data_IF_682377563675
#
_entry.id   IF_682377563675
#
_cell.length_a   1.000
_cell.length_b   1.000
_cell.length_c   1.000
_cell.angle_alpha   90.00
_cell.angle_beta   90.00
_cell.angle_gamma   90.00
#
_symmetry.space_group_name_H-M   'P 1'
#
loop_
_entity.id
_entity.type
_entity.pdbx_description
1 polymer ?
#
# COMPACT_ATOMS: atom_id res chain seq x y z
N UNK A 1 10.40 2.67 -46.85
CA UNK A 1 11.36 2.55 -44.96
C UNK A 1 12.18 0.76 -45.71
N UNK A 2 13.67 1.22 -46.24
CA UNK A 2 14.78 2.45 -45.16
C UNK A 2 15.60 2.71 -45.71
N UNK A 3 16.13 3.90 -45.34
CA UNK A 3 17.00 4.86 -45.60
C UNK A 3 17.84 5.09 -44.47
N UNK A 4 18.73 4.14 -44.50
CA UNK A 4 20.10 4.42 -43.53
C UNK A 4 21.31 4.20 -44.13
N UNK A 5 22.33 5.07 -44.27
CA UNK A 5 23.73 4.59 -44.89
C UNK A 5 24.05 4.89 -45.85
N UNK A 6 24.18 6.56 -46.47
CA UNK A 6 25.70 6.66 -46.59
C UNK A 6 25.59 8.60 -46.49
N UNK A 7 26.16 8.76 -45.48
CA UNK A 7 27.70 9.50 -45.75
C UNK A 7 28.17 9.57 -47.39
N UNK A 8 28.44 11.24 -47.38
CA UNK A 8 29.45 11.85 -48.28
C UNK A 8 28.94 12.49 -48.75
N UNK A 9 29.72 13.60 -48.67
CA UNK A 9 29.60 15.31 -49.64
C UNK A 9 28.17 16.11 -49.32
N UNK A 10 28.40 17.12 -48.55
CA UNK A 10 28.15 18.37 -49.18
C UNK A 10 28.94 18.88 -48.15
N UNK A 11 29.85 19.91 -49.34
CA UNK A 11 30.97 20.53 -49.33
C UNK A 11 30.66 22.07 -48.95
N UNK A 12 30.87 22.37 -48.06
CA UNK A 12 30.25 23.91 -47.48
C UNK A 12 31.40 25.28 -48.31
N UNK A 13 30.23 25.75 -49.21
CA UNK A 13 31.24 26.33 -49.90
C UNK A 13 29.53 27.57 -49.81
N UNK A 14 29.97 28.86 -49.12
CA UNK A 14 29.23 29.79 -48.45
C UNK A 14 29.36 30.85 -49.70
N UNK A 15 28.98 31.85 -50.27
CA UNK A 15 29.68 33.40 -50.95
C UNK A 15 28.13 33.99 -50.58
N UNK A 16 28.31 34.73 -49.81
CA UNK A 16 27.27 36.22 -49.60
C UNK A 16 28.44 37.23 -50.08
N UNK A 17 27.20 37.91 -50.90
CA UNK A 17 28.11 39.61 -51.69
C UNK A 17 27.50 40.18 -50.47
N UNK A 18 28.38 41.66 -50.33
CA UNK A 18 28.36 42.51 -49.52
C UNK A 18 28.51 44.04 -50.53
N UNK A 19 27.86 44.89 -50.54
CA UNK A 19 27.90 45.90 -51.74
C UNK A 19 29.18 47.03 -51.75
N UNK A 20 29.72 46.89 -53.04
CA UNK A 20 30.91 48.24 -52.89
C UNK A 20 31.56 47.49 -54.06
N UNK A 21 32.44 48.10 -54.74
CA UNK A 21 33.34 48.46 -55.79
C UNK A 21 34.52 47.04 -56.18
N UNK A 22 34.35 46.86 -57.09
CA UNK A 22 35.25 45.72 -57.42
C UNK A 22 36.93 45.53 -56.95
N UNK A 23 36.95 46.46 -56.87
CA UNK A 23 38.48 46.22 -56.71
C UNK A 23 38.89 46.63 -55.02
N UNK A 24 37.91 47.08 -54.08
CA UNK A 24 38.47 46.48 -52.36
C UNK A 24 38.23 44.91 -52.15
N UNK A 25 37.53 43.99 -53.18
CA UNK A 25 36.85 43.09 -52.93
C UNK A 25 37.80 42.60 -52.90
N UNK A 26 39.10 42.38 -53.85
CA UNK A 26 40.44 41.50 -53.79
C UNK A 26 41.58 41.59 -52.70
N UNK A 27 41.44 42.50 -52.14
CA UNK A 27 42.17 42.82 -51.53
C UNK A 27 41.56 41.99 -49.56
N UNK A 28 40.43 41.93 -49.94
CA UNK A 28 39.94 41.39 -48.27
C UNK A 28 39.89 39.56 -48.59
N UNK A 29 40.10 38.91 -49.85
CA UNK A 29 39.67 37.76 -49.94
C UNK A 29 41.22 37.03 -49.48
N UNK A 30 42.32 37.65 -49.36
CA UNK A 30 44.04 37.57 -48.74
C UNK A 30 43.64 37.19 -46.92
N UNK A 31 42.53 37.97 -46.62
CA UNK A 31 42.23 37.17 -44.74
C UNK A 31 41.12 37.08 -44.31
N UNK A 32 41.24 36.00 -43.96
CA UNK A 32 40.41 35.30 -43.10
C UNK A 32 38.84 35.99 -43.51
N UNK A 33 37.53 34.95 -43.83
CA UNK A 33 36.52 34.72 -43.60
C UNK A 33 36.17 34.03 -42.31
N UNK A 34 35.39 34.87 -41.54
CA UNK A 34 34.59 34.64 -40.33
C UNK A 34 33.29 34.12 -40.92
N UNK A 35 32.61 32.73 -40.02
CA UNK A 35 32.14 32.47 -40.06
C UNK A 35 31.11 33.04 -38.54
N UNK A 36 30.06 33.72 -39.22
CA UNK A 36 28.93 33.89 -38.18
C UNK A 36 27.95 33.16 -37.96
N UNK A 37 28.43 32.11 -37.12
CA UNK A 37 27.51 31.16 -36.28
C UNK A 37 26.29 32.16 -35.39
N UNK A 38 25.03 32.54 -35.60
CA UNK A 38 24.40 33.17 -34.63
C UNK A 38 24.17 31.75 -33.25
N UNK A 39 24.49 32.62 -32.38
CA UNK A 39 24.55 31.93 -30.52
C UNK A 39 23.36 30.90 -30.58
N UNK A 40 22.05 30.98 -31.58
CA UNK A 40 21.04 30.49 -30.77
C UNK A 40 21.36 28.61 -31.73
N UNK A 41 22.01 28.88 -32.62
CA UNK A 41 22.15 27.99 -33.67
C UNK A 41 23.18 26.78 -32.66
N UNK A 42 24.22 26.84 -32.06
CA UNK A 42 24.83 26.76 -31.38
C UNK A 42 24.62 25.90 -29.95
N UNK A 43 23.97 26.83 -29.41
CA UNK A 43 22.65 26.34 -28.05
C UNK A 43 22.08 25.14 -28.46
N UNK A 44 21.29 25.26 -29.54
CA UNK A 44 20.44 24.09 -30.23
C UNK A 44 21.07 22.82 -30.39
N UNK A 45 22.59 22.83 -31.10
CA UNK A 45 23.22 21.64 -31.68
C UNK A 45 24.30 21.39 -30.00
N UNK A 46 24.34 22.05 -29.32
CA UNK A 46 24.67 21.55 -27.62
C UNK A 46 23.93 20.94 -26.64
N UNK A 47 22.38 21.35 -27.41
CA UNK A 47 21.64 20.45 -26.72
C UNK A 47 21.02 19.23 -27.10
N UNK A 48 21.05 19.22 -28.13
CA UNK A 48 21.15 17.91 -29.29
C UNK A 48 21.98 16.88 -29.20
N UNK A 49 23.15 17.67 -28.70
CA UNK A 49 24.09 16.81 -28.63
C UNK A 49 23.73 16.25 -27.04
N UNK A 50 23.18 16.51 -25.72
CA UNK A 50 23.38 16.02 -25.02
C UNK A 50 22.17 14.69 -24.87
N UNK A 51 20.81 15.31 -25.80
CA UNK A 51 19.48 14.32 -25.99
C UNK A 51 20.19 13.49 -26.53
N UNK A 52 21.02 12.91 -27.45
CA UNK A 52 21.50 11.57 -28.04
C UNK A 52 22.03 10.87 -26.97
N UNK A 53 22.91 11.98 -26.35
CA UNK A 53 24.05 10.66 -25.36
C UNK A 53 23.16 10.63 -23.81
N UNK A 54 21.73 11.45 -24.03
CA UNK A 54 20.21 10.54 -22.60
C UNK A 54 19.96 9.73 -23.49
N UNK A 55 19.84 9.65 -24.78
CA UNK A 55 18.49 8.55 -25.21
C UNK A 55 19.80 6.98 -25.14
N UNK A 56 21.22 7.29 -25.80
CA UNK A 56 21.75 5.77 -25.42
C UNK A 56 21.91 5.42 -24.17
N UNK A 57 22.08 6.44 -22.78
CA UNK A 57 21.87 5.92 -21.84
C UNK A 57 20.60 5.15 -21.30
N UNK A 58 19.18 5.66 -22.00
CA UNK A 58 18.15 5.10 -21.39
C UNK A 58 18.57 3.81 -21.92
N UNK A 59 18.60 3.53 -23.18
CA UNK A 59 18.83 2.13 -23.97
C UNK A 59 19.68 1.66 -23.26
N UNK A 60 20.75 1.90 -22.78
CA UNK A 60 21.75 0.80 -22.31
C UNK A 60 20.64 0.73 -20.71
N UNK A 61 20.29 1.63 -20.29
CA UNK A 61 19.80 1.05 -18.46
C UNK A 61 18.42 0.16 -19.09
N UNK A 62 17.51 0.46 -20.41
CA UNK A 62 16.41 -0.60 -20.36
C UNK A 62 16.80 -1.81 -20.52
N UNK A 63 18.03 -2.15 -21.33
CA UNK A 63 18.86 -3.61 -21.97
C UNK A 63 18.82 -4.10 -20.15
N UNK A 64 19.92 -3.59 -19.52
CA UNK A 64 19.93 -3.65 -18.09
C UNK A 64 18.94 -4.05 -17.40
N UNK A 65 17.79 -3.30 -17.12
CA UNK A 65 16.91 -3.58 -16.84
C UNK A 65 16.22 -5.40 -17.03
N UNK A 66 15.78 -5.64 -18.33
CA UNK A 66 15.70 -6.39 -19.25
C UNK A 66 16.21 -7.71 -18.65
N UNK A 67 17.64 -7.96 -18.67
CA UNK A 67 18.92 -8.58 -18.08
C UNK A 67 18.39 -8.81 -16.72
N UNK A 68 18.23 -8.11 -15.97
CA UNK A 68 18.67 -8.15 -14.73
C UNK A 68 16.69 -8.52 -14.12
N UNK A 69 15.51 -8.52 -14.79
CA UNK A 69 14.59 -9.50 -14.97
C UNK A 69 14.68 -10.92 -15.38
N UNK A 70 15.36 -10.65 -16.09
CA UNK A 70 15.56 -12.31 -16.40
C UNK A 70 16.65 -12.92 -15.37
N UNK A 71 17.58 -12.34 -15.04
CA UNK A 71 18.38 -13.37 -14.00
C UNK A 71 17.19 -13.35 -12.80
N UNK A 72 16.41 -12.60 -12.31
CA UNK A 72 14.96 -12.52 -10.77
C UNK A 72 14.53 -13.58 -11.40
N UNK A 73 13.90 -13.46 -12.51
CA UNK A 73 12.95 -14.91 -13.08
C UNK A 73 13.52 -15.90 -13.30
N UNK A 74 15.22 -16.28 -13.39
CA UNK A 74 16.04 -17.50 -12.91
C UNK A 74 16.13 -18.06 -11.60
N UNK A 75 16.07 -16.82 -10.55
CA UNK A 75 16.84 -17.30 -9.05
C UNK A 75 15.14 -17.41 -8.45
N UNK A 76 14.09 -17.01 -9.17
CA UNK A 76 12.65 -17.34 -8.50
C UNK A 76 12.94 -18.96 -8.75
N UNK A 77 12.59 -19.54 -10.07
CA UNK A 77 12.13 -20.66 -10.56
C UNK A 77 13.61 -21.62 -9.90
N UNK A 78 14.90 -21.29 -9.74
CA UNK A 78 15.75 -22.25 -9.01
C UNK A 78 15.15 -21.62 -7.78
N UNK A 79 14.64 -21.04 -6.76
CA UNK A 79 14.00 -20.90 -5.60
C UNK A 79 12.47 -21.93 -5.68
N UNK A 80 12.19 -22.15 -6.12
CA UNK A 80 11.01 -22.96 -6.50
C UNK A 80 11.47 -24.25 -6.83
N UNK A 81 12.59 -24.66 -7.49
CA UNK A 81 12.77 -25.72 -7.45
C UNK A 81 13.52 -26.31 -6.28
N UNK A 82 14.19 -25.56 -5.79
CA UNK A 82 15.07 -25.57 -4.44
C UNK A 82 14.08 -26.08 -3.37
N UNK A 83 12.73 -25.10 -3.43
CA UNK A 83 11.38 -25.53 -2.08
C UNK A 83 10.57 -26.58 -2.25
N UNK A 84 10.47 -26.68 -3.97
CA UNK A 84 9.71 -28.07 -4.23
C UNK A 84 10.60 -29.19 -3.80
N UNK A 85 11.95 -29.45 -4.17
CA UNK A 85 12.87 -30.40 -4.14
C UNK A 85 13.37 -30.84 -2.41
N UNK A 86 13.29 -29.52 -1.78
CA UNK A 86 13.26 -29.59 -0.20
C UNK A 86 11.93 -29.84 0.79
N UNK A 87 11.23 -29.85 -0.11
CA UNK A 87 10.10 -30.25 1.18
C UNK A 87 9.46 -32.03 1.34
N UNK A 88 10.61 -32.32 2.26
CA UNK A 88 10.21 -33.34 2.88
C UNK A 88 8.91 -33.26 3.30
N UNK A 89 7.82 -33.82 2.96
CA UNK A 89 6.25 -33.44 2.79
C UNK A 89 6.19 -34.58 4.57
N UNK A 90 7.21 -34.66 5.28
CA UNK A 90 6.71 -35.30 6.57
C UNK A 90 5.65 -34.26 7.15
N UNK A 91 4.16 -34.17 6.90
CA UNK A 91 3.00 -34.17 7.21
C UNK A 91 2.46 -34.76 8.57
N UNK A 92 3.44 -34.66 9.61
CA UNK A 92 3.16 -35.20 11.04
C UNK A 92 1.79 -35.02 10.98
N UNK A 93 1.42 -36.47 11.67
CA UNK A 93 0.17 -36.40 12.21
C UNK A 93 -0.70 -35.16 12.86
N UNK A 94 -1.79 -34.73 12.17
CA UNK A 94 -2.69 -33.61 12.42
C UNK A 94 -2.71 -33.37 13.90
N UNK A 95 -3.04 -32.66 14.95
CA UNK A 95 -3.46 -32.73 16.00
C UNK A 95 -4.57 -33.18 16.91
N UNK A 96 -5.84 -33.47 15.63
CA UNK A 96 -6.69 -34.85 15.55
C UNK A 96 -6.44 -36.02 14.88
N UNK A 97 -5.40 -36.39 14.47
CA UNK A 97 -4.44 -37.28 14.32
C UNK A 97 -4.13 -38.26 15.42
N UNK A 98 -3.95 -37.90 16.65
CA UNK A 98 -2.65 -38.07 17.51
C UNK A 98 -3.55 -38.50 18.77
N UNK A 99 -2.87 -38.94 19.63
CA UNK A 99 -3.14 -39.47 20.68
C UNK A 99 -2.87 -38.42 21.75
N UNK A 100 -3.50 -38.87 23.06
CA UNK A 100 -3.91 -37.94 23.88
C UNK A 100 -2.54 -36.81 24.76
N UNK A 101 -1.19 -38.12 24.76
CA UNK A 101 -0.59 -37.44 25.33
C UNK A 101 0.37 -36.77 24.16
N UNK A 102 0.22 -36.96 22.93
CA UNK A 102 0.80 -36.27 21.89
C UNK A 102 0.14 -34.95 21.25
N UNK A 103 -1.24 -34.75 21.43
CA UNK A 103 -1.86 -33.94 21.59
C UNK A 103 -1.58 -32.91 22.69
N UNK A 104 -1.77 -32.98 23.67
CA UNK A 104 -1.63 -32.59 24.58
C UNK A 104 0.01 -31.62 24.37
N UNK A 105 1.58 -32.36 23.80
CA UNK A 105 2.07 -31.33 23.95
C UNK A 105 2.27 -30.86 22.64
N UNK A 106 1.78 -31.06 21.59
CA UNK A 106 1.24 -30.07 20.40
C UNK A 106 0.89 -28.52 20.85
N UNK A 107 -0.31 -28.50 21.30
CA UNK A 107 -0.89 -28.09 22.57
C UNK A 107 -0.25 -26.65 23.12
N UNK A 108 0.79 -27.23 23.91
CA UNK A 108 1.57 -26.65 24.93
C UNK A 108 2.26 -25.70 23.59
N UNK A 109 3.34 -26.88 23.08
CA UNK A 109 4.05 -26.00 21.85
C UNK A 109 3.24 -24.76 21.19
N UNK A 110 2.15 -24.98 20.95
CA UNK A 110 1.02 -23.93 20.15
C UNK A 110 1.27 -22.74 21.24
N UNK A 111 0.68 -23.01 22.75
CA UNK A 111 0.05 -22.34 23.26
C UNK A 111 2.00 -21.91 23.34
N UNK A 112 3.08 -21.87 23.48
CA UNK A 112 3.97 -21.52 23.83
C UNK A 112 4.71 -20.10 22.82
N UNK A 113 4.36 -20.96 21.24
CA UNK A 113 4.21 -20.21 20.16
C UNK A 113 3.46 -19.16 20.16
N UNK A 114 2.24 -19.06 20.71
CA UNK A 114 1.18 -17.94 21.17
C UNK A 114 1.56 -16.83 22.21
N UNK A 115 3.03 -17.14 22.96
CA UNK A 115 3.14 -16.05 23.98
C UNK A 115 3.55 -14.52 23.52
N UNK A 116 3.81 -14.29 22.34
CA UNK A 116 3.41 -13.01 21.69
C UNK A 116 2.71 -12.49 21.93
N UNK A 117 1.80 -13.08 20.96
CA UNK A 117 0.63 -12.60 21.00
C UNK A 117 -0.59 -12.23 21.87
N UNK A 118 0.04 -12.99 23.38
CA UNK A 118 -0.79 -12.92 24.45
C UNK A 118 -0.29 -11.58 25.01
N UNK A 119 1.14 -11.79 24.81
CA UNK A 119 2.09 -10.62 25.83
C UNK A 119 1.75 -8.90 24.77
N UNK A 120 0.65 -8.93 23.63
CA UNK A 120 0.93 -8.33 22.92
C UNK A 120 -0.86 -7.65 23.39
N UNK A 121 -1.69 -8.90 23.42
CA UNK A 121 -3.06 -8.29 24.27
C UNK A 121 -3.01 -7.97 25.56
N UNK A 122 -2.13 -8.69 26.20
CA UNK A 122 -1.95 -7.93 28.06
C UNK A 122 -1.24 -6.45 27.72
N UNK A 123 -0.34 -6.00 26.96
CA UNK A 123 -0.24 -5.11 26.47
C UNK A 123 -1.20 -3.61 26.43
N UNK A 124 -1.91 -4.09 25.34
CA UNK A 124 -3.30 -3.20 25.00
C UNK A 124 -4.77 -3.42 25.90
N UNK A 125 -4.12 -4.14 26.92
CA UNK A 125 -5.02 -4.50 28.13
C UNK A 125 -6.61 -4.99 27.70
N UNK A 126 -6.08 -5.67 26.25
CA UNK A 126 -7.31 -6.92 25.60
C UNK A 126 -7.10 -7.99 26.28
N UNK A 127 -8.37 -8.09 26.87
CA UNK A 127 -8.76 -9.52 27.50
C UNK A 127 -8.97 -10.85 26.53
N UNK A 128 -8.36 -11.52 26.57
CA UNK A 128 -8.02 -12.70 26.04
C UNK A 128 -9.23 -13.97 26.53
N UNK A 129 -10.30 -14.52 26.32
CA UNK A 129 -11.29 -15.23 26.33
C UNK A 129 -10.43 -16.75 25.85
N UNK A 130 -10.77 -17.02 24.80
CA UNK A 130 -10.19 -17.58 23.71
C UNK A 130 -9.18 -17.58 22.55
N UNK A 131 -9.20 -18.05 21.98
CA UNK A 131 -7.95 -18.57 21.09
C UNK A 131 -9.27 -19.64 19.96
N UNK A 132 -9.24 -19.58 18.65
CA UNK A 132 -9.88 -19.99 17.78
C UNK A 132 -8.55 -20.66 16.45
N UNK A 133 -8.17 -22.14 16.03
CA UNK A 133 -7.80 -22.67 15.03
C UNK A 133 -8.47 -23.21 14.45
N UNK A 134 -8.14 -23.03 13.38
CA UNK A 134 -9.22 -23.57 12.19
C UNK A 134 -7.88 -24.70 11.25
N UNK A 135 -8.71 -25.88 11.67
CA UNK A 135 -7.27 -27.33 11.02
C UNK A 135 -7.79 -26.95 9.48
N UNK A 136 -6.70 -26.87 8.48
CA UNK A 136 -6.66 -27.00 7.02
C UNK A 136 -7.73 -27.71 6.36
N UNK A 137 -7.71 -29.07 7.03
CA UNK A 137 -8.69 -30.07 6.33
C UNK A 137 -9.81 -30.33 7.43
N UNK A 138 -9.81 -29.74 8.31
CA UNK A 138 -11.66 -30.11 9.28
C UNK A 138 -12.24 -29.16 9.60
N UNK A 139 -13.38 -28.32 9.19
CA UNK A 139 -14.10 -27.76 9.61
C UNK A 139 -14.17 -27.62 11.54
N UNK A 140 -13.37 -28.59 12.00
CA UNK A 140 -13.24 -28.37 13.34
C UNK A 140 -12.25 -27.38 13.95
N UNK A 141 -13.09 -26.80 14.69
CA UNK A 141 -11.71 -25.26 15.58
C UNK A 141 -11.31 -25.74 16.94
N UNK A 142 -9.99 -26.29 16.85
CA UNK A 142 -9.60 -26.15 18.31
C UNK A 142 -9.84 -25.06 19.18
N UNK A 143 -10.55 -24.70 20.36
CA UNK A 143 -10.50 -23.87 21.53
C UNK A 143 -9.70 -23.70 22.30
N UNK A 144 -8.69 -22.75 22.18
CA UNK A 144 -7.72 -22.76 23.34
C UNK A 144 -8.54 -21.01 24.26
N UNK A 145 -8.97 -22.20 25.66
CA UNK A 145 -9.59 -20.65 26.80
C UNK A 145 -8.43 -20.22 27.36
N UNK A 146 -8.26 -19.39 27.89
CA UNK A 146 -7.38 -18.38 28.72
C UNK A 146 -8.14 -17.73 30.15
N UNK A 147 -9.46 -17.51 29.82
CA UNK A 147 -10.09 -17.29 30.90
C UNK A 147 -11.13 -18.31 30.91
N UNK A 148 -11.66 -18.41 31.80
CA UNK A 148 -12.64 -19.21 32.25
C UNK A 148 -13.67 -18.33 32.68
N UNK A 149 -14.29 -17.62 31.58
CA UNK A 149 -15.60 -16.29 31.97
C UNK A 149 -16.36 -17.44 31.82
N UNK A 150 -17.29 -17.95 33.06
CA UNK A 150 -18.38 -17.36 33.17
C UNK A 150 -19.36 -16.51 32.98
N UNK A 151 -20.38 -16.59 32.26
CA UNK A 151 -21.30 -15.68 31.48
C UNK A 151 -21.40 -15.85 30.10
N UNK A 152 -21.92 -17.05 29.67
CA UNK A 152 -22.91 -17.38 29.09
C UNK A 152 -24.44 -16.77 30.07
N UNK A 153 -24.41 -15.55 29.58
CA UNK A 153 -25.16 -14.73 30.09
C UNK A 153 -26.21 -14.33 28.49
N UNK A 154 -27.02 -15.28 28.17
CA UNK A 154 -28.01 -14.42 27.01
C UNK A 154 -28.86 -13.08 27.29
N UNK A 155 -28.49 -12.69 26.14
CA UNK A 155 -28.90 -10.82 26.00
C UNK A 155 -27.62 -10.19 25.97
N UNK A 156 -26.49 -10.37 25.27
CA UNK A 156 -25.63 -9.19 25.21
C UNK A 156 -26.59 -8.36 23.65
N UNK A 157 -27.00 -7.22 24.32
CA UNK A 157 -27.50 -6.24 23.26
C UNK A 157 -26.92 -6.13 22.04
N UNK A 158 -27.03 -6.93 20.83
CA UNK A 158 -26.70 -6.54 19.35
C UNK A 158 -26.12 -5.76 19.01
N UNK A 159 -26.48 -4.51 19.48
CA UNK A 159 -26.11 -2.79 19.34
C UNK A 159 -24.76 -2.60 20.30
N UNK A 160 -24.84 -2.79 21.28
CA UNK A 160 -23.07 -2.96 22.33
C UNK A 160 -22.39 -3.60 21.80
N UNK A 161 -22.55 -4.80 21.18
CA UNK A 161 -21.50 -5.63 20.74
C UNK A 161 -21.18 -4.72 19.56
N UNK A 162 -21.87 -4.73 18.35
CA UNK A 162 -21.13 -4.06 16.94
C UNK A 162 -20.63 -2.95 17.32
N UNK A 163 -21.19 -1.87 18.51
CA UNK A 163 -20.05 -0.52 18.55
C UNK A 163 -18.68 -1.00 19.25
N UNK A 164 -18.57 -1.98 20.31
CA UNK A 164 -17.73 -2.42 20.68
C UNK A 164 -16.80 -2.75 19.55
N UNK A 165 -17.29 -3.87 18.61
CA UNK A 165 -16.48 -4.13 17.35
C UNK A 165 -16.12 -2.93 16.42
N UNK A 166 -17.07 -1.86 16.28
CA UNK A 166 -16.31 -0.83 15.47
C UNK A 166 -15.63 0.03 15.64
N UNK A 167 -15.60 -0.06 16.83
CA UNK A 167 -14.46 0.65 18.14
C UNK A 167 -13.17 0.08 17.77
N UNK A 168 -13.50 -1.27 18.15
CA UNK A 168 -11.70 -1.69 17.95
C UNK A 168 -11.92 -1.57 16.73
N UNK A 169 -12.08 -1.89 15.35
CA UNK A 169 -11.52 -1.81 14.02
C UNK A 169 -11.64 -0.34 13.54
N UNK A 170 -11.91 0.28 14.52
CA UNK A 170 -11.39 1.98 13.80
C UNK A 170 -9.94 2.20 14.51
N UNK A 171 -9.73 1.50 15.92
CA UNK A 171 -9.07 1.96 16.93
C UNK A 171 -7.33 1.31 16.16
N UNK A 172 -8.08 -0.08 15.84
CA UNK A 172 -6.67 -0.62 15.14
C UNK A 172 -7.12 -0.37 13.59
N UNK A 173 -7.64 0.39 13.22
CA UNK A 173 -7.24 0.78 11.69
C UNK A 173 -7.52 -0.76 10.58
N UNK A 174 -8.68 -1.72 11.13
CA UNK A 174 -8.88 -2.56 10.21
C UNK A 174 -10.10 -2.17 9.08
N UNK A 175 -9.46 -3.12 8.21
CA UNK A 175 -10.37 -2.85 6.98
C UNK A 175 -11.21 -3.91 6.90
N UNK A 176 -12.59 -2.91 5.63
CA UNK A 176 -13.59 -4.56 5.70
C UNK A 176 -13.87 -5.77 5.20
N UNK A 177 -12.38 -5.71 4.44
CA UNK A 177 -11.86 -6.78 3.96
C UNK A 177 -11.31 -7.91 4.98
N UNK A 178 -10.73 -7.74 5.53
CA UNK A 178 -10.12 -8.34 6.71
C UNK A 178 -10.54 -8.89 7.61
N UNK A 179 -11.80 -7.68 8.05
CA UNK A 179 -12.64 -8.10 9.32
C UNK A 179 -14.09 -8.87 8.61
N UNK A 180 -14.08 -8.80 6.84
CA UNK A 180 -14.72 -10.44 6.25
C UNK A 180 -14.24 -11.82 6.51
N UNK A 181 -13.05 -11.80 5.96
CA UNK A 181 -12.32 -12.98 6.51
C UNK A 181 -12.28 -13.44 7.74
N UNK A 182 -12.25 -12.61 8.71
CA UNK A 182 -12.21 -13.01 10.53
C UNK A 182 -14.06 -13.38 10.73
N UNK A 183 -14.83 -12.79 10.16
CA UNK A 183 -16.21 -13.15 10.38
C UNK A 183 -16.64 -14.31 9.35
N UNK A 184 -15.55 -15.10 8.70
CA UNK A 184 -15.91 -16.18 7.89
C UNK A 184 -15.10 -17.39 8.68
N UNK A 185 -13.76 -17.37 9.84
CA UNK A 185 -13.10 -17.78 10.04
C UNK A 185 -13.82 -17.96 11.92
N UNK A 186 -14.60 -16.89 12.50
CA UNK A 186 -15.35 -17.30 13.98
C UNK A 186 -16.70 -16.57 13.45
N UNK A 187 -17.75 -17.44 13.92
CA UNK A 187 -19.03 -17.51 13.37
C UNK A 187 -19.68 -17.10 14.46
N UNK A 188 -19.54 -16.37 15.59
CA UNK A 188 -19.54 -15.66 16.79
C UNK A 188 -19.60 -14.18 15.97
N UNK A 189 -18.74 -13.70 15.05
CA UNK A 189 -18.52 -12.18 14.77
C UNK A 189 -20.15 -12.05 14.31
N UNK A 190 -20.62 -10.55 14.45
CA UNK A 190 -21.33 -10.38 13.21
C UNK A 190 -21.31 -10.11 11.80
N UNK A 191 -21.73 -10.42 10.77
CA UNK A 191 -21.28 -11.07 9.57
C UNK A 191 -20.79 -9.27 8.86
N UNK A 192 -20.18 -9.53 8.16
CA UNK A 192 -19.21 -8.43 7.40
C UNK A 192 -20.20 -7.11 7.01
N UNK A 193 -21.51 -7.81 6.44
CA UNK A 193 -22.76 -6.46 6.01
C UNK A 193 -23.18 -5.73 6.76
N UNK A 194 -22.94 -6.44 7.95
CA UNK A 194 -23.80 -5.47 9.08
C UNK A 194 -23.23 -4.25 9.58
N UNK A 195 -21.85 -4.64 9.94
CA UNK A 195 -20.74 -3.39 10.34
C UNK A 195 -20.21 -2.59 9.26
N UNK A 196 -20.55 -3.43 8.04
CA UNK A 196 -20.17 -2.01 6.82
C UNK A 196 -21.86 -1.48 6.83
N UNK A 197 -22.79 -1.52 7.10
CA UNK A 197 -23.83 -0.35 6.72
C UNK A 197 -23.75 0.24 8.11
N UNK A 198 -23.45 -0.66 9.31
CA UNK A 198 -22.93 0.48 10.58
C UNK A 198 -21.77 1.66 10.25
N UNK A 199 -20.64 0.95 9.90
CA UNK A 199 -19.62 2.29 9.01
C UNK A 199 -20.24 3.25 8.52
N UNK A 200 -20.97 2.86 7.19
CA UNK A 200 -21.28 3.92 6.32
C UNK A 200 -22.16 4.72 6.84
N UNK A 201 -23.06 4.17 8.08
CA UNK A 201 -24.25 4.99 8.68
C UNK A 201 -23.59 6.13 9.65
N UNK A 202 -22.35 5.80 10.61
CA UNK A 202 -21.60 6.44 10.84
C UNK A 202 -21.11 8.00 9.57
N UNK A 203 -20.11 7.21 8.50
CA UNK A 203 -20.04 8.73 8.35
C UNK A 203 -20.50 9.53 7.01
N UNK A 204 -21.67 8.82 7.45
CA UNK A 204 -23.38 9.52 6.00
C UNK A 204 -23.42 10.65 7.18
N UNK A 205 -23.25 10.22 9.12
CA UNK A 205 -23.96 11.58 9.70
C UNK A 205 -22.52 12.49 10.02
N UNK A 206 -21.53 11.91 9.25
CA UNK A 206 -20.19 13.35 9.48
C UNK A 206 -20.78 13.76 8.31
N UNK A 207 -21.04 15.74 7.93
CA UNK A 207 -21.12 16.60 7.23
C UNK A 207 -19.69 16.88 7.04
N UNK A 208 -19.24 16.46 5.31
CA UNK A 208 -17.76 16.82 4.69
C UNK A 208 -18.26 18.25 3.55
N UNK A 209 -17.98 18.85 3.66
CA UNK A 209 -18.17 20.23 2.83
C UNK A 209 -17.25 19.99 2.07
N UNK A 210 -17.08 20.35 0.53
CA UNK A 210 -16.31 20.81 -0.25
C UNK A 210 -15.22 21.83 -0.31
N UNK A 211 -14.05 22.13 -0.41
CA UNK A 211 -13.61 23.81 -0.54
C UNK A 211 -14.29 24.32 -1.84
N UNK A 212 -14.62 25.24 -1.59
CA UNK A 212 -14.89 26.22 -2.90
C UNK A 212 -13.68 26.68 -4.20
N UNK A 213 -14.28 26.28 -5.28
CA UNK A 213 -12.86 26.19 -6.24
C UNK A 213 -12.32 27.71 -6.59
N UNK A 214 -10.87 27.90 -6.35
CA UNK A 214 -9.73 26.78 -6.81
C UNK A 214 -9.37 25.87 -5.86
N UNK A 215 -9.57 25.57 -4.39
CA UNK A 215 -9.11 25.26 -3.45
C UNK A 215 -9.29 23.30 -3.45
N UNK A 216 -8.22 22.66 -3.26
CA UNK A 216 -8.50 21.74 -3.24
C UNK A 216 -8.44 21.21 -1.98
N UNK A 217 -9.73 20.05 -1.85
CA UNK A 217 -10.03 19.65 -0.25
C UNK A 217 -10.90 19.42 0.27
N UNK A 218 -11.20 19.28 1.34
CA UNK A 218 -12.64 18.83 2.01
C UNK A 218 -12.50 19.68 3.63
N UNK A 219 -13.63 20.04 4.31
CA UNK A 219 -13.59 20.47 5.07
C UNK A 219 -14.57 19.67 6.42
N UNK A 220 -14.64 19.73 7.59
CA UNK A 220 -15.74 19.03 8.24
C UNK A 220 -15.80 20.89 9.44
N UNK A 221 -17.77 21.46 8.88
CA UNK A 221 -17.60 22.24 9.99
C UNK A 221 -17.21 22.41 11.46
N UNK A 222 -16.33 23.10 11.87
CA UNK A 222 -15.93 22.84 13.74
C UNK A 222 -17.23 22.96 14.18
N UNK A 223 -17.79 24.29 13.83
CA UNK A 223 -19.10 24.54 14.79
C UNK A 223 -20.48 23.79 15.32
N UNK A 224 -20.92 22.82 13.99
CA UNK A 224 -21.43 22.09 14.29
C UNK A 224 -21.02 20.80 14.64
N UNK A 225 -19.77 20.60 14.88
CA UNK A 225 -19.05 19.34 15.26
C UNK A 225 -19.13 20.09 16.97
N UNK A 226 -18.57 20.66 17.39
CA UNK A 226 -18.06 21.28 18.95
C UNK A 226 -19.83 21.24 19.58
N UNK A 227 -20.61 21.73 18.56
CA UNK A 227 -22.06 21.81 19.00
C UNK A 227 -22.42 20.01 19.61
N UNK A 228 -22.72 19.15 18.84
CA UNK A 228 -22.72 18.05 18.58
C UNK A 228 -21.89 17.08 20.06
N UNK A 229 -20.52 17.74 19.69
CA UNK A 229 -19.75 16.85 21.23
C UNK A 229 -20.43 17.75 22.77
N UNK A 230 -20.52 18.86 22.73
CA UNK A 230 -21.29 19.36 23.90
C UNK A 230 -22.52 18.45 24.15
N UNK A 231 -23.49 18.59 23.40
CA UNK A 231 -24.63 17.98 23.41
C UNK A 231 -24.31 16.34 23.99
N UNK A 232 -23.56 16.31 23.32
CA UNK A 232 -23.21 14.38 24.06
C UNK A 232 -22.68 14.81 25.67
N UNK A 233 -21.85 15.29 25.96
CA UNK A 233 -21.09 15.89 27.56
C UNK A 233 -22.70 16.18 28.25
N UNK A 234 -23.38 17.17 27.56
CA UNK A 234 -24.45 17.45 28.65
C UNK A 234 -25.27 16.12 28.75
N UNK A 235 -25.79 15.22 27.78
CA UNK A 235 -26.43 14.24 27.95
C UNK A 235 -25.69 13.12 28.90
N UNK A 236 -24.64 13.33 29.15
CA UNK A 236 -23.23 12.22 29.83
C UNK A 236 -23.99 12.95 30.84
N UNK A 237 -23.69 14.17 31.32
CA UNK A 237 -23.93 14.50 32.83
C UNK A 237 -25.64 14.14 33.45
N UNK A 238 -26.25 14.43 32.41
CA UNK A 238 -27.87 14.04 32.91
C UNK A 238 -27.81 12.76 33.51
N UNK A 239 -27.13 11.98 32.22
CA UNK A 239 -27.40 10.18 33.13
C UNK A 239 -26.29 10.57 34.46
N UNK A 240 -25.36 10.90 34.35
CA UNK A 240 -24.63 10.46 36.27
C UNK A 240 -25.56 11.15 37.09
N UNK A 241 -25.89 12.52 36.80
CA UNK A 241 -27.12 13.43 38.18
C UNK A 241 -28.38 12.00 38.11
N UNK A 242 -28.71 11.40 37.13
CA UNK A 242 -29.88 10.37 37.42
C UNK A 242 -29.09 9.12 37.95
N UNK A 243 -28.07 8.93 37.47
CA UNK A 243 -27.87 7.58 38.83
C UNK A 243 -27.20 7.91 40.42
N UNK A 244 -26.74 9.07 40.50
CA UNK A 244 -26.07 9.81 41.45
C UNK A 244 -27.29 10.01 42.51
N UNK A 245 -28.82 10.64 42.16
CA UNK A 245 -29.49 10.65 42.86
C UNK A 245 -30.82 9.62 43.14
#
# INVERSE_FOLDING_TARGET
QPFINALLLDVLVFTIELPGSLEEKESLLQKNIIISVRHSDVVQLSSLQEVRLLENKVKNLEEAVVSNDVMISHLVKQLDTFTQSKCFHNKGKAINEVEDQQRRRKIAKLRESCKLALWFADSFNIDLLAIYFQVEDSNDTIQLQYKDSCVASSAINLSTTTNQILYLLDHFAVFDELYHELSMICPLLPRSHIIRKLRTSLSNNVEIIRLPTPYFGAYRPVIPAIKSALQTYESFILILHNICS
#
